data_IF_752122935884
#
_entry.id   IF_752122935884
#
_cell.length_a   1.000
_cell.length_b   1.000
_cell.length_c   1.000
_cell.angle_alpha   90.00
_cell.angle_beta   90.00
_cell.angle_gamma   90.00
#
_symmetry.space_group_name_H-M   'P 1'
#
loop_
_entity.id
_entity.type
_entity.pdbx_description
1 polymer ?
#
# COMPACT_ATOMS: atom_id res chain seq x y z
N UNK A 1 -3.44 18.28 12.50
CA UNK A 1 -4.71 17.98 13.67
C UNK A 1 -4.72 19.82 14.09
N UNK A 2 -4.24 20.63 15.03
CA UNK A 2 -4.26 22.06 15.35
C UNK A 2 -5.13 22.74 13.82
N UNK A 3 -4.76 22.25 12.72
CA UNK A 3 -5.40 23.04 11.59
C UNK A 3 -6.93 22.69 11.45
N UNK A 4 -6.90 21.54 11.66
CA UNK A 4 -8.47 20.37 11.06
C UNK A 4 -9.10 21.50 12.49
N UNK A 5 -8.68 20.73 13.66
CA UNK A 5 -9.42 21.50 14.97
C UNK A 5 -9.83 22.97 14.59
N UNK A 6 -9.05 23.80 14.56
CA UNK A 6 -9.26 25.03 14.03
C UNK A 6 -10.51 25.64 12.97
N UNK A 7 -10.24 24.93 12.08
CA UNK A 7 -11.40 24.74 10.73
C UNK A 7 -12.82 24.06 11.13
N UNK A 8 -12.72 22.91 12.34
CA UNK A 8 -14.06 22.74 13.20
C UNK A 8 -14.59 23.38 13.84
N UNK A 9 -13.98 24.22 14.66
CA UNK A 9 -14.72 25.25 15.53
C UNK A 9 -14.89 26.35 15.32
N UNK A 10 -14.46 26.89 13.80
CA UNK A 10 -14.70 28.15 13.48
C UNK A 10 -15.98 27.40 12.26
N UNK A 11 -16.54 26.55 12.18
CA UNK A 11 -17.95 26.34 11.16
C UNK A 11 -19.08 26.43 12.05
N UNK A 12 -19.38 26.83 10.85
CA UNK A 12 -21.18 27.12 11.39
C UNK A 12 -22.29 26.08 11.56
N UNK A 13 -21.63 25.12 10.57
CA UNK A 13 -22.61 23.86 10.51
C UNK A 13 -22.46 22.55 12.13
N UNK A 14 -23.08 22.44 12.54
CA UNK A 14 -23.19 21.89 14.29
C UNK A 14 -22.75 20.06 13.39
N UNK A 15 -22.08 19.53 14.12
CA UNK A 15 -21.37 18.10 13.98
C UNK A 15 -22.46 17.64 14.89
N UNK A 16 -22.67 16.38 14.44
CA UNK A 16 -23.58 15.01 14.76
C UNK A 16 -23.51 14.50 16.03
N UNK A 17 -21.77 14.62 15.97
CA UNK A 17 -20.55 13.36 16.79
C UNK A 17 -19.90 14.57 17.56
N UNK A 18 -19.67 14.26 18.56
CA UNK A 18 -18.05 15.20 18.96
C UNK A 18 -16.37 14.35 18.34
N UNK A 19 -16.26 14.89 18.44
CA UNK A 19 -14.31 14.86 17.87
C UNK A 19 -13.42 14.87 19.25
N UNK A 20 -12.59 13.77 19.63
CA UNK A 20 -11.72 14.35 20.15
C UNK A 20 -10.16 14.39 20.04
N UNK A 21 -9.69 15.52 20.07
CA UNK A 21 -7.76 15.71 19.61
C UNK A 21 -7.32 15.18 20.32
N UNK A 22 -6.90 14.00 19.92
CA UNK A 22 -5.98 13.72 21.31
C UNK A 22 -4.20 14.05 20.95
N UNK A 23 -3.65 14.81 21.78
CA UNK A 23 -2.26 15.35 21.41
C UNK A 23 -1.74 14.14 22.78
N UNK A 24 -1.55 12.88 22.18
CA UNK A 24 -0.80 12.37 23.61
C UNK A 24 1.02 12.10 23.08
N UNK A 25 1.80 11.67 23.96
CA UNK A 25 3.43 11.18 23.65
C UNK A 25 3.73 10.20 24.45
N UNK A 26 4.97 9.86 24.06
CA UNK A 26 5.58 8.63 23.98
C UNK A 26 5.24 7.22 23.22
N UNK A 27 5.06 7.59 22.43
CA UNK A 27 4.90 6.67 21.44
C UNK A 27 6.13 5.67 21.32
N UNK A 28 7.00 6.56 20.70
CA UNK A 28 8.34 6.29 20.37
C UNK A 28 8.99 5.26 21.84
N UNK A 29 8.36 5.21 22.84
CA UNK A 29 9.06 4.75 24.37
C UNK A 29 7.96 3.74 24.29
N UNK A 30 7.46 2.96 23.47
CA UNK A 30 6.32 2.07 22.73
C UNK A 30 4.92 2.71 23.32
N UNK A 31 4.44 3.17 22.98
CA UNK A 31 3.10 3.34 22.60
C UNK A 31 2.45 3.94 23.92
N UNK A 32 2.87 4.73 25.35
CA UNK A 32 2.79 4.62 26.34
C UNK A 32 1.60 5.99 26.35
N UNK A 33 1.22 6.60 25.76
CA UNK A 33 0.24 7.86 26.01
C UNK A 33 -1.13 7.19 25.25
N UNK A 34 -1.16 7.26 24.35
CA UNK A 34 -2.45 6.11 23.73
C UNK A 34 -2.55 4.69 24.90
N UNK A 35 -2.20 4.09 25.03
CA UNK A 35 -2.36 2.62 26.28
C UNK A 35 -3.07 3.50 27.15
N UNK A 36 -2.36 4.19 28.10
CA UNK A 36 -3.06 5.49 29.25
C UNK A 36 -4.62 5.59 28.96
N UNK A 37 -4.45 6.81 27.80
CA UNK A 37 -5.74 6.74 27.14
C UNK A 37 -6.50 5.97 27.29
N UNK A 38 -6.80 4.58 26.38
CA UNK A 38 -7.03 3.68 25.94
C UNK A 38 -7.63 2.88 26.98
N UNK A 39 -7.16 2.33 28.24
CA UNK A 39 -7.04 1.94 29.41
C UNK A 39 -8.03 2.59 30.76
N UNK A 40 -7.70 3.81 30.89
CA UNK A 40 -7.65 4.48 31.81
C UNK A 40 -8.78 5.92 31.82
N UNK A 41 -8.43 6.63 30.29
CA UNK A 41 -9.54 7.40 30.12
C UNK A 41 -11.35 7.13 30.23
N UNK A 42 -11.93 8.22 30.87
CA UNK A 42 -13.31 8.19 30.64
C UNK A 42 -13.74 8.28 29.08
N UNK A 43 -13.30 8.96 28.40
CA UNK A 43 -13.28 9.15 27.01
C UNK A 43 -13.31 8.41 26.24
N UNK A 44 -12.50 7.09 26.19
CA UNK A 44 -12.07 5.76 25.56
C UNK A 44 -13.62 5.42 25.38
N UNK A 45 -14.18 5.16 26.72
CA UNK A 45 -15.17 4.50 26.45
C UNK A 45 -16.04 4.89 25.50
N UNK A 46 -16.56 5.91 24.93
CA UNK A 46 -17.07 7.32 23.95
C UNK A 46 -16.38 6.87 22.30
N UNK A 47 -15.39 6.81 22.08
CA UNK A 47 -14.72 6.70 20.79
C UNK A 47 -15.38 5.71 20.29
N UNK A 48 -15.78 5.67 18.69
CA UNK A 48 -16.35 5.41 18.09
C UNK A 48 -15.92 4.53 16.95
N UNK A 49 -14.75 5.68 16.71
CA UNK A 49 -14.05 5.38 15.74
C UNK A 49 -12.63 6.38 15.84
N UNK A 50 -11.54 6.00 15.27
CA UNK A 50 -10.21 7.09 15.59
C UNK A 50 -9.76 7.02 13.69
N UNK A 51 -9.00 8.36 13.63
CA UNK A 51 -8.45 8.25 12.57
C UNK A 51 -6.63 8.81 13.36
N UNK A 52 -5.50 7.93 13.25
CA UNK A 52 -4.20 7.44 13.32
C UNK A 52 -3.71 8.47 12.30
N UNK A 53 -2.41 9.45 12.75
CA UNK A 53 -2.03 10.02 12.19
C UNK A 53 -0.24 10.41 12.22
N UNK A 54 0.31 9.58 11.56
CA UNK A 54 1.90 8.68 11.23
C UNK A 54 2.86 9.73 10.32
N UNK A 55 4.03 9.35 10.50
CA UNK A 55 5.13 9.55 9.70
C UNK A 55 6.03 8.80 9.92
N UNK A 56 6.47 7.98 8.68
CA UNK A 56 7.48 7.05 8.73
C UNK A 56 8.54 7.85 7.48
N UNK A 57 8.72 9.27 7.32
CA UNK A 57 9.20 10.04 6.58
C UNK A 57 9.02 11.36 6.82
N UNK A 58 9.40 12.51 5.67
CA UNK A 58 9.02 13.80 5.91
C UNK A 58 8.12 14.13 4.76
N UNK A 59 7.63 13.28 4.30
CA UNK A 59 6.37 14.19 3.23
C UNK A 59 5.79 13.22 2.15
N UNK A 60 5.25 13.71 1.07
CA UNK A 60 4.57 13.02 -0.07
C UNK A 60 3.22 12.77 0.54
N UNK A 61 2.19 11.78 -0.15
CA UNK A 61 1.30 11.61 -0.25
C UNK A 61 1.20 10.67 1.28
N UNK A 62 0.31 10.85 1.82
CA UNK A 62 -0.45 10.27 2.92
C UNK A 62 -0.68 8.69 2.64
N UNK A 63 -0.49 7.78 2.74
CA UNK A 63 -0.69 6.49 2.60
C UNK A 63 -1.68 5.74 3.67
N UNK A 64 -2.86 5.32 3.42
CA UNK A 64 -4.14 4.90 4.43
C UNK A 64 -2.82 3.68 4.02
N UNK A 65 -2.45 3.33 5.60
CA UNK A 65 -1.85 1.92 5.15
C UNK A 65 -2.75 1.16 6.37
N UNK A 66 -3.43 1.27 7.21
CA UNK A 66 -4.03 -0.04 8.04
C UNK A 66 -5.55 0.98 8.27
N UNK A 67 -6.42 -0.45 8.05
CA UNK A 67 -7.86 -0.15 8.42
C UNK A 67 -8.65 -1.20 9.42
N UNK A 68 -9.57 -0.76 10.27
CA UNK A 68 -9.99 -1.82 10.98
C UNK A 68 -10.15 -1.81 12.61
N UNK A 69 -10.80 -2.72 12.74
CA UNK A 69 -10.86 -3.84 12.74
C UNK A 69 -12.13 -3.84 12.37
N UNK A 70 -12.44 -5.09 11.40
CA UNK A 70 -13.98 -5.27 10.54
C UNK A 70 -15.00 -4.37 10.64
N UNK A 71 -14.35 -3.00 10.16
CA UNK A 71 -15.21 -1.72 9.97
C UNK A 71 -15.18 -1.29 8.77
N UNK A 72 -15.63 -2.36 7.58
CA UNK A 72 -15.55 -1.45 6.14
C UNK A 72 -16.11 -0.22 5.65
N UNK A 73 -16.91 0.26 6.03
CA UNK A 73 -17.55 1.90 6.55
C UNK A 73 -16.57 2.88 6.81
N UNK A 74 -15.56 2.51 7.32
CA UNK A 74 -14.41 3.15 7.19
C UNK A 74 -13.63 3.65 6.06
N UNK A 75 -13.36 2.60 5.38
CA UNK A 75 -13.02 2.80 4.05
C UNK A 75 -13.65 3.69 3.00
N UNK A 76 -15.46 3.10 2.89
CA UNK A 76 -16.41 4.03 2.45
C UNK A 76 -16.60 5.19 2.51
N UNK A 77 -15.70 5.48 4.17
CA UNK A 77 -15.94 7.18 4.41
C UNK A 77 -14.58 7.78 3.73
N UNK A 78 -13.52 6.91 3.83
CA UNK A 78 -12.14 7.53 3.19
C UNK A 78 -12.79 8.00 1.87
N UNK A 79 -13.18 6.60 1.06
CA UNK A 79 -13.59 6.80 -0.07
C UNK A 79 -14.40 7.86 -0.66
N UNK A 80 -15.16 8.04 0.04
CA UNK A 80 -16.56 9.45 -0.03
C UNK A 80 -15.97 11.11 0.17
N UNK A 81 -14.96 11.03 1.12
CA UNK A 81 -14.81 12.28 1.51
C UNK A 81 -13.43 12.79 1.80
N UNK A 82 -12.27 11.50 1.21
CA UNK A 82 -10.62 12.38 0.92
C UNK A 82 -10.68 12.71 -0.62
N UNK A 83 -10.37 14.06 -0.88
CA UNK A 83 -10.42 14.97 -1.91
C UNK A 83 -8.87 14.61 -2.52
N UNK A 84 -7.91 13.57 -2.13
CA UNK A 84 -7.17 13.14 -2.60
C UNK A 84 -6.19 11.95 -2.03
N UNK A 85 -7.63 10.77 -2.52
CA UNK A 85 -6.91 10.09 -1.81
C UNK A 85 -5.82 8.88 -2.14
N UNK A 86 -5.02 8.25 -0.90
CA UNK A 86 -3.82 7.14 -1.38
C UNK A 86 -3.65 6.55 -0.29
N UNK A 87 -3.92 5.61 -1.20
CA UNK A 87 -4.80 4.04 0.09
C UNK A 87 -3.98 3.09 -0.59
N UNK A 88 -3.75 1.45 0.23
CA UNK A 88 -3.37 0.84 -0.21
C UNK A 88 -3.28 -0.81 0.37
N UNK A 89 -4.03 -1.73 0.35
CA UNK A 89 -4.48 -2.91 1.05
C UNK A 89 -3.09 -3.57 0.88
N UNK A 90 -1.81 -3.60 0.23
CA UNK A 90 -1.03 -4.22 -0.17
C UNK A 90 0.34 -3.71 1.09
N UNK A 91 0.50 -2.26 1.22
CA UNK A 91 0.75 -1.39 2.53
C UNK A 91 0.18 -2.29 3.89
N UNK A 92 -0.79 -2.36 3.86
CA UNK A 92 -1.84 -3.22 5.10
C UNK A 92 -1.59 -4.59 5.23
N UNK A 93 -1.39 -5.25 4.26
CA UNK A 93 -1.01 -6.75 4.78
C UNK A 93 0.73 -6.60 5.09
N UNK A 94 1.18 -6.05 4.20
CA UNK A 94 2.83 -5.93 4.14
C UNK A 94 2.95 -5.24 5.96
N UNK A 95 2.60 -4.23 6.55
CA UNK A 95 2.35 -3.69 7.94
C UNK A 95 2.21 -4.85 8.90
N UNK A 96 0.43 -5.21 8.69
CA UNK A 96 0.35 -6.15 9.70
C UNK A 96 1.03 -7.79 9.62
N UNK A 97 1.63 -7.93 8.70
CA UNK A 97 2.03 -9.47 8.43
C UNK A 97 3.51 -9.17 9.05
N UNK A 98 3.97 -7.87 10.18
CA UNK A 98 4.99 -8.03 10.98
C UNK A 98 6.10 -7.99 10.29
N UNK A 99 7.22 -7.98 9.10
CA UNK A 99 7.75 -7.79 7.95
C UNK A 99 8.76 -6.74 8.48
N UNK A 100 7.70 -5.30 8.28
CA UNK A 100 7.84 -3.97 9.40
C UNK A 100 8.46 -4.06 10.69
N UNK A 101 9.11 -4.09 11.15
CA UNK A 101 9.58 -3.74 12.48
C UNK A 101 9.35 -2.72 13.36
N UNK A 102 7.56 -1.66 13.07
CA UNK A 102 7.37 -0.52 12.98
C UNK A 102 5.99 -1.08 13.53
N UNK A 103 5.54 0.08 14.32
CA UNK A 103 4.34 0.05 15.33
C UNK A 103 3.52 1.30 15.25
N UNK A 104 1.90 1.39 15.92
CA UNK A 104 1.87 2.47 15.80
C UNK A 104 0.62 2.96 16.96
N UNK A 105 0.09 4.10 17.34
CA UNK A 105 -1.25 3.82 18.01
C UNK A 105 -2.00 3.33 17.50
N UNK A 106 -2.24 2.97 16.53
CA UNK A 106 -3.69 1.84 15.62
C UNK A 106 -3.36 1.09 16.62
N UNK A 107 -2.24 0.12 16.65
CA UNK A 107 -2.33 -1.24 17.56
C UNK A 107 -2.96 -0.83 18.76
N UNK A 108 -2.48 0.33 19.56
CA UNK A 108 -3.32 0.61 21.22
C UNK A 108 -4.73 -0.01 20.79
N UNK A 109 -5.60 1.08 20.27
CA UNK A 109 -6.77 1.50 19.76
C UNK A 109 -7.40 0.04 19.42
N UNK A 110 -6.80 -0.83 18.46
CA UNK A 110 -7.64 -2.18 17.82
C UNK A 110 -7.56 -3.00 18.83
N UNK A 111 -6.46 -3.54 19.57
CA UNK A 111 -6.03 -4.80 20.14
C UNK A 111 -6.65 -4.68 21.93
N UNK A 112 -6.26 -3.15 22.82
CA UNK A 112 -7.06 -3.19 24.08
C UNK A 112 -8.12 -1.90 23.56
N UNK A 113 -8.39 -1.44 23.08
CA UNK A 113 -10.02 -1.09 22.45
C UNK A 113 -10.91 -1.62 21.92
N UNK A 114 -10.33 -2.16 21.29
CA UNK A 114 -11.33 -3.09 19.78
C UNK A 114 -12.24 -1.87 19.49
N UNK A 115 -11.40 -0.85 19.06
CA UNK A 115 -12.16 0.49 17.95
C UNK A 115 -11.48 0.66 16.70
N UNK A 116 -12.46 0.69 15.95
CA UNK A 116 -11.95 0.60 14.66
C UNK A 116 -11.65 1.90 14.05
N UNK A 117 -10.37 2.18 13.56
CA UNK A 117 -9.83 3.50 12.72
C UNK A 117 -9.47 3.06 11.25
N UNK A 118 -8.57 4.14 10.99
CA UNK A 118 -7.81 4.18 9.82
C UNK A 118 -6.29 4.61 10.27
N UNK A 119 -5.00 4.37 9.74
CA UNK A 119 -4.21 4.59 10.05
C UNK A 119 -3.39 5.12 8.67
N UNK A 120 -2.83 6.26 8.64
CA UNK A 120 -1.94 7.30 7.35
C UNK A 120 -0.52 7.76 8.32
N UNK A 121 -0.19 7.39 7.17
CA UNK A 121 1.14 7.72 6.61
C UNK A 121 2.09 8.41 6.08
N UNK A 122 2.64 9.67 6.05
CA UNK A 122 4.15 10.27 5.27
C UNK A 122 4.91 9.24 5.33
N UNK A 123 5.00 8.59 4.03
CA UNK A 123 6.56 7.91 3.54
C UNK A 123 7.37 8.29 3.08
N UNK A 124 7.18 9.55 2.03
CA UNK A 124 8.32 9.98 1.33
C UNK A 124 9.85 10.20 2.14
N UNK A 125 10.72 10.12 1.45
CA UNK A 125 11.73 10.59 1.88
C UNK A 125 12.53 9.62 3.44
N UNK A 126 11.69 8.65 4.05
CA UNK A 126 11.74 7.58 4.89
C UNK A 126 13.39 7.85 5.39
N UNK A 127 14.33 7.93 4.79
CA UNK A 127 15.56 7.33 5.48
C UNK A 127 15.74 8.99 6.71
N UNK A 128 15.44 9.67 6.74
CA UNK A 128 15.62 10.46 7.54
C UNK A 128 15.03 10.24 8.78
N UNK A 129 14.08 9.59 8.76
CA UNK A 129 12.87 9.31 9.61
C UNK A 129 13.83 8.47 11.19
N UNK A 130 13.25 9.11 12.05
CA UNK A 130 14.44 8.78 13.38
C UNK A 130 16.07 9.29 13.85
N UNK A 131 16.22 10.25 12.61
CA UNK A 131 17.86 10.67 12.54
C UNK A 131 17.66 12.67 13.26
N UNK A 132 18.52 12.88 13.16
CA UNK A 132 18.36 14.30 13.52
C UNK A 132 18.52 15.47 12.28
N UNK A 133 18.39 14.32 10.80
CA UNK A 133 18.26 15.01 10.47
C UNK A 133 16.35 15.35 9.74
N UNK A 134 15.62 14.63 10.76
CA UNK A 134 14.48 14.47 10.83
C UNK A 134 13.84 16.27 10.91
N UNK A 135 13.61 16.88 9.94
CA UNK A 135 13.59 18.50 10.86
C UNK A 135 12.10 19.22 10.07
N UNK A 136 11.93 20.11 10.87
CA UNK A 136 10.55 20.81 10.44
C UNK A 136 10.25 21.47 8.77
N UNK A 137 11.72 21.87 8.37
CA UNK A 137 12.20 22.48 7.28
C UNK A 137 12.02 21.66 5.90
N UNK A 138 12.09 20.64 6.41
CA UNK A 138 11.88 19.28 5.00
C UNK A 138 10.71 18.80 5.09
N UNK A 139 9.57 19.37 5.66
CA UNK A 139 8.23 18.94 5.48
C UNK A 139 7.88 20.28 4.37
N UNK A 140 7.28 19.43 3.12
CA UNK A 140 6.71 20.60 2.59
C UNK A 140 5.23 21.14 2.79
N UNK A 141 4.83 21.91 2.41
CA UNK A 141 3.61 22.82 2.74
C UNK A 141 2.13 22.16 2.01
N UNK A 142 2.63 21.93 0.64
CA UNK A 142 1.81 21.05 -0.09
C UNK A 142 1.47 19.88 1.00
N UNK A 143 2.49 19.06 0.89
CA UNK A 143 1.91 17.80 1.87
C UNK A 143 1.44 18.07 3.28
N UNK A 144 1.68 19.21 3.85
CA UNK A 144 0.74 19.49 5.11
C UNK A 144 -0.73 19.69 4.32
N UNK A 145 -1.05 20.52 3.18
CA UNK A 145 -2.08 21.02 2.87
C UNK A 145 -3.00 19.33 2.42
N UNK A 146 -2.32 18.92 1.76
CA UNK A 146 -2.98 17.80 1.29
C UNK A 146 -3.77 16.64 1.96
N UNK A 147 -2.73 16.47 3.26
CA UNK A 147 -3.40 15.78 4.00
C UNK A 147 -4.45 16.53 5.15
N UNK A 148 -4.25 17.92 5.26
CA UNK A 148 -5.30 17.94 6.02
C UNK A 148 -6.18 18.87 5.44
N UNK A 149 -6.58 18.67 4.40
CA UNK A 149 -7.44 18.89 2.92
C UNK A 149 -8.10 17.35 3.08
N UNK A 150 -7.84 16.20 2.97
CA UNK A 150 -8.17 14.68 3.46
C UNK A 150 -8.60 14.51 4.78
N UNK A 151 -8.15 14.68 5.82
CA UNK A 151 -8.54 14.35 7.17
C UNK A 151 -9.50 15.36 7.91
N UNK A 152 -9.72 16.46 7.20
CA UNK A 152 -10.94 17.40 7.35
C UNK A 152 -11.91 17.17 6.77
N UNK A 153 -12.34 16.51 5.77
CA UNK A 153 -12.93 16.03 4.71
C UNK A 153 -14.03 13.96 5.26
N UNK A 154 -12.72 13.88 6.03
CA UNK A 154 -12.96 12.91 6.47
C UNK A 154 -13.67 12.42 8.15
N UNK A 155 -12.84 13.42 8.65
CA UNK A 155 -13.58 13.79 10.07
C UNK A 155 -15.17 14.68 10.11
N UNK A 156 -15.23 15.43 8.22
CA UNK A 156 -16.75 16.17 7.95
C UNK A 156 -17.69 15.07 8.26
N UNK A 157 -17.22 14.10 7.64
CA UNK A 157 -17.76 13.04 7.21
C UNK A 157 -18.40 11.92 8.24
N UNK A 158 -17.55 11.40 9.09
CA UNK A 158 -17.69 10.60 10.24
C UNK A 158 -18.46 11.45 11.40
N UNK A 159 -17.98 12.56 11.25
CA UNK A 159 -18.63 13.38 12.50
C UNK A 159 -20.63 13.66 12.27
N UNK A 160 -20.92 13.74 10.65
CA UNK A 160 -22.28 13.61 10.53
C UNK A 160 -22.81 12.65 9.81
N UNK A 161 -21.96 11.45 9.81
CA UNK A 161 -22.39 10.22 9.62
C UNK A 161 -23.40 9.47 10.64
N UNK A 162 -24.66 8.87 10.32
CA UNK A 162 -25.39 8.39 11.27
C UNK A 162 -24.35 6.54 11.88
N UNK A 163 -23.85 6.16 10.61
CA UNK A 163 -22.74 4.77 10.57
C UNK A 163 -21.98 5.14 11.93
N UNK A 164 -21.32 6.18 12.36
CA UNK A 164 -20.76 6.29 13.47
C UNK A 164 -21.69 6.27 15.03
N UNK A 165 -23.04 6.14 14.68
CA UNK A 165 -23.05 5.43 16.23
C UNK A 165 -23.75 4.42 16.29
N UNK A 166 -24.12 3.89 15.05
CA UNK A 166 -23.83 1.88 14.81
C UNK A 166 -23.43 1.70 14.15
N UNK A 167 -22.59 0.69 13.72
CA UNK A 167 -21.70 0.81 12.44
C UNK A 167 -22.05 -1.30 12.24
N UNK A 168 -22.89 -1.34 13.24
CA UNK A 168 -23.21 -2.91 13.10
C UNK A 168 -23.70 -3.87 12.11
N UNK A 169 -24.44 -3.15 11.41
CA UNK A 169 -25.03 -3.40 9.93
C UNK A 169 -23.46 -3.41 8.76
N UNK A 170 -22.50 -2.50 9.19
CA UNK A 170 -21.61 -2.97 8.12
C UNK A 170 -20.02 -3.67 8.67
N UNK A 171 -20.42 -4.62 9.54
CA UNK A 171 -19.11 -5.45 9.85
C UNK A 171 -19.15 -6.58 9.30
N UNK A 172 -18.86 -6.49 8.33
CA UNK A 172 -18.76 -7.84 7.02
C UNK A 172 -17.26 -7.93 6.39
N UNK A 173 -16.02 -7.96 7.76
CA UNK A 173 -15.05 -8.29 7.84
C UNK A 173 -13.86 -7.12 6.72
N UNK A 174 -12.97 -7.79 6.37
CA UNK A 174 -12.01 -7.38 6.05
C UNK A 174 -12.49 -6.70 4.24
N UNK A 175 -12.02 -5.78 3.93
CA UNK A 175 -11.78 -5.25 2.27
C UNK A 175 -10.53 -5.13 1.88
N UNK A 176 -10.94 -5.51 0.30
CA UNK A 176 -9.86 -5.01 -0.18
C UNK A 176 -9.84 -3.68 -1.35
N UNK A 177 -8.85 -2.77 -0.82
CA UNK A 177 -9.10 -1.48 -0.88
C UNK A 177 -7.24 -0.58 -2.10
N UNK A 178 -7.88 -0.12 -2.51
CA UNK A 178 -6.71 0.84 -3.46
C UNK A 178 -7.23 1.89 -4.23
N UNK A 179 -6.37 3.40 -4.22
CA UNK A 179 -6.16 4.26 -5.07
C UNK A 179 -6.26 3.99 -6.49
N UNK A 180 -6.76 4.73 -7.31
CA UNK A 180 -6.19 4.77 -8.66
C UNK A 180 -5.91 6.35 -9.44
N UNK A 181 -4.41 5.83 -9.20
CA UNK A 181 -3.75 7.36 -9.29
C UNK A 181 -3.80 8.53 -8.63
N UNK A 182 -4.63 8.40 -7.39
CA UNK A 182 -4.48 9.58 -5.92
C UNK A 182 -6.12 9.96 -7.15
N UNK A 183 -6.74 9.37 -7.80
CA UNK A 183 -8.22 9.76 -8.50
C UNK A 183 -9.00 9.94 -7.31
N UNK A 184 -10.06 8.39 -7.25
CA UNK A 184 -10.50 7.36 -6.50
C UNK A 184 -10.06 6.12 -5.61
N UNK A 185 -10.93 5.81 -5.17
CA UNK A 185 -10.43 4.61 -4.11
C UNK A 185 -11.27 3.59 -4.42
N UNK A 186 -10.68 2.34 -5.26
CA UNK A 186 -11.71 1.20 -5.19
C UNK A 186 -12.07 0.22 -3.78
N UNK A 187 -12.89 -0.06 -3.67
CA UNK A 187 -13.24 -0.91 -2.44
C UNK A 187 -14.17 -1.86 -2.38
N UNK A 188 -14.06 -3.02 -2.19
CA UNK A 188 -14.73 -4.04 -2.08
C UNK A 188 -14.61 -5.25 -0.84
N UNK A 189 -15.65 -6.01 -0.48
CA UNK A 189 -15.07 -6.95 0.37
C UNK A 189 -14.08 -8.35 -0.05
N UNK A 190 -13.16 -8.50 0.81
CA UNK A 190 -12.14 -9.54 0.50
C UNK A 190 -12.95 -11.06 -0.17
N UNK A 191 -13.72 -11.37 0.35
CA UNK A 191 -14.45 -12.61 0.01
C UNK A 191 -15.10 -12.25 -1.94
N UNK A 192 -15.17 -11.17 -2.44
CA UNK A 192 -15.70 -10.78 -3.75
C UNK A 192 -14.23 -10.90 -4.11
N UNK A 193 -13.09 -10.62 -3.78
CA UNK A 193 -12.02 -10.59 -4.29
C UNK A 193 -11.48 -12.00 -4.73
N UNK A 194 -12.08 -12.58 -3.60
CA UNK A 194 -11.36 -14.04 -3.46
C UNK A 194 -12.45 -14.84 -5.17
N UNK A 195 -13.44 -14.73 -5.00
CA UNK A 195 -14.39 -15.10 -5.99
C UNK A 195 -13.69 -14.45 -7.25
N UNK A 196 -13.22 -13.44 -7.44
CA UNK A 196 -12.67 -12.41 -9.08
C UNK A 196 -11.60 -13.80 -9.02
N UNK A 197 -10.58 -13.83 -8.12
CA UNK A 197 -9.39 -14.82 -7.93
C UNK A 197 -9.61 -15.93 -8.59
N UNK A 198 -10.48 -16.70 -7.58
CA UNK A 198 -10.88 -18.41 -8.70
C UNK A 198 -11.95 -18.75 -9.78
N UNK A 199 -12.44 -17.25 -10.49
CA UNK A 199 -13.26 -17.05 -11.60
C UNK A 199 -11.70 -16.98 -12.41
N UNK A 200 -11.04 -15.83 -12.37
CA UNK A 200 -10.09 -15.30 -13.29
C UNK A 200 -8.86 -16.76 -13.44
N UNK A 201 -8.51 -17.39 -12.38
CA UNK A 201 -7.77 -18.96 -12.04
C UNK A 201 -8.38 -19.69 -13.25
N UNK A 202 -9.90 -20.34 -12.80
CA UNK A 202 -10.84 -21.42 -13.56
C UNK A 202 -10.44 -20.49 -15.10
N UNK A 203 -10.91 -18.95 -15.70
CA UNK A 203 -11.04 -19.29 -17.01
C UNK A 203 -9.50 -19.34 -17.18
N UNK A 204 -8.38 -19.05 -16.44
CA UNK A 204 -7.12 -19.15 -17.10
C UNK A 204 -6.71 -20.86 -17.66
N UNK A 205 -6.88 -21.41 -16.59
CA UNK A 205 -6.96 -22.78 -16.81
C UNK A 205 -7.80 -22.62 -18.51
N UNK A 206 -9.48 -22.78 -18.30
CA UNK A 206 -9.57 -23.51 -19.40
C UNK A 206 -9.15 -22.65 -20.74
N UNK A 207 -9.10 -21.54 -20.68
CA UNK A 207 -8.25 -21.36 -21.80
C UNK A 207 -6.98 -22.13 -22.27
N UNK A 208 -6.56 -22.19 -21.38
CA UNK A 208 -4.93 -22.83 -21.67
C UNK A 208 -5.29 -24.59 -22.20
N UNK A 209 -6.51 -25.01 -20.70
CA UNK A 209 -6.56 -26.50 -22.12
C UNK A 209 -7.16 -26.59 -22.83
N UNK A 210 -8.18 -25.45 -23.62
CA UNK A 210 -8.49 -25.44 -24.83
C UNK A 210 -7.44 -25.44 -25.97
N UNK A 211 -6.59 -24.69 -25.36
CA UNK A 211 -5.63 -24.29 -26.17
C UNK A 211 -4.56 -25.36 -26.96
N UNK A 212 -4.27 -26.18 -25.36
CA UNK A 212 -3.53 -27.62 -25.47
C UNK A 212 -3.90 -28.53 -26.35
N UNK A 213 -5.57 -28.83 -25.81
CA UNK A 213 -6.56 -29.84 -26.76
C UNK A 213 -6.01 -29.38 -28.60
N UNK A 214 -6.75 -28.34 -28.62
CA UNK A 214 -6.40 -27.51 -29.90
C UNK A 214 -5.04 -27.99 -30.98
N UNK A 215 -4.12 -27.51 -30.25
CA UNK A 215 -2.77 -27.73 -30.63
C UNK A 215 -2.00 -29.63 -30.93
N UNK A 216 -2.72 -29.93 -29.77
CA UNK A 216 -2.29 -31.05 -29.71
C UNK A 216 -2.63 -32.35 -30.58
N UNK A 217 -4.42 -31.62 -31.09
CA UNK A 217 -4.85 -32.24 -32.29
C UNK A 217 -4.20 -32.14 -33.62
N UNK A 218 -3.52 -30.65 -33.76
CA UNK A 218 -2.78 -30.56 -34.71
C UNK A 218 -1.40 -30.89 -35.00
N UNK A 219 -0.92 -32.29 -34.01
CA UNK A 219 0.25 -32.55 -33.90
C UNK A 219 1.21 -31.75 -33.29
N UNK A 220 1.17 -30.30 -32.48
CA UNK A 220 1.88 -29.81 -32.07
C UNK A 220 1.71 -30.01 -30.48
N UNK A 221 2.88 -29.77 -29.54
CA UNK A 221 3.23 -30.22 -27.97
C UNK A 221 2.86 -28.55 -27.41
N UNK A 222 1.88 -27.84 -27.68
CA UNK A 222 1.49 -26.78 -26.78
C UNK A 222 1.92 -26.52 -25.45
N UNK A 223 1.97 -27.78 -24.26
CA UNK A 223 2.54 -27.55 -23.44
C UNK A 223 3.73 -27.75 -23.12
N UNK A 224 4.16 -28.45 -24.06
CA UNK A 224 5.62 -27.98 -23.89
C UNK A 224 6.76 -26.77 -24.08
N UNK A 225 5.64 -26.31 -25.54
CA UNK A 225 6.05 -24.93 -25.49
C UNK A 225 5.69 -23.46 -24.56
N UNK A 226 4.61 -23.84 -23.65
CA UNK A 226 3.97 -22.98 -22.69
C UNK A 226 4.95 -23.37 -21.45
N UNK A 227 5.72 -24.70 -21.24
CA UNK A 227 6.76 -24.68 -19.97
C UNK A 227 7.78 -24.42 -20.23
N UNK A 228 8.42 -24.80 -21.84
CA UNK A 228 9.71 -23.65 -22.16
C UNK A 228 9.84 -22.24 -22.42
N UNK A 229 8.38 -21.72 -22.59
CA UNK A 229 7.90 -20.18 -22.41
C UNK A 229 8.27 -19.77 -20.84
N UNK A 230 7.48 -20.53 -19.79
CA UNK A 230 7.92 -20.59 -18.69
C UNK A 230 9.06 -20.52 -18.36
N UNK A 231 9.51 -21.55 -18.23
CA UNK A 231 11.15 -21.81 -18.21
C UNK A 231 12.42 -20.68 -18.79
N UNK A 232 11.89 -20.24 -19.72
CA UNK A 232 12.66 -18.91 -20.71
C UNK A 232 12.45 -17.76 -19.51
N UNK A 233 11.08 -17.50 -19.61
CA UNK A 233 10.54 -16.23 -18.45
C UNK A 233 11.54 -15.71 -17.13
N UNK A 234 11.12 -17.07 -16.62
CA UNK A 234 11.95 -17.16 -14.70
C UNK A 234 13.33 -17.09 -15.14
N UNK A 235 14.06 -17.68 -16.13
CA UNK A 235 15.67 -17.66 -15.72
C UNK A 235 15.79 -16.33 -16.42
N UNK A 236 15.15 -15.25 -17.42
CA UNK A 236 15.56 -14.20 -17.69
C UNK A 236 15.20 -13.07 -16.21
N UNK A 237 14.11 -13.56 -15.69
CA UNK A 237 14.31 -12.59 -14.12
C UNK A 237 15.23 -13.41 -13.17
N UNK A 238 15.68 -14.49 -13.51
CA UNK A 238 16.75 -14.71 -12.44
C UNK A 238 18.03 -13.87 -13.02
N UNK A 239 18.15 -13.77 -14.31
CA UNK A 239 19.12 -13.32 -15.01
C UNK A 239 19.71 -12.01 -14.84
N UNK A 240 18.10 -11.44 -14.93
CA UNK A 240 18.09 -10.00 -14.93
C UNK A 240 18.28 -9.70 -12.87
N UNK A 241 18.15 -10.11 -11.95
CA UNK A 241 18.45 -10.07 -11.06
C UNK A 241 20.05 -9.82 -10.59
N UNK A 242 20.19 -11.38 -10.93
CA UNK A 242 21.76 -11.28 -10.83
C UNK A 242 22.70 -10.36 -11.15
N UNK A 243 22.32 -9.86 -12.54
CA UNK A 243 22.99 -8.55 -13.12
C UNK A 243 23.10 -7.33 -12.64
N UNK A 244 21.55 -7.14 -12.05
CA UNK A 244 21.09 -5.75 -11.10
C UNK A 244 22.11 -6.06 -9.83
N UNK A 245 22.57 -7.23 -9.35
CA UNK A 245 22.93 -7.30 -8.04
C UNK A 245 24.79 -7.15 -8.13
N UNK A 246 25.26 -7.58 -9.61
CA UNK A 246 26.64 -7.61 -9.87
C UNK A 246 26.95 -6.12 -9.98
N UNK A 247 25.72 -5.56 -10.92
CA UNK A 247 26.18 -3.94 -10.84
C UNK A 247 25.94 -2.97 -9.66
N UNK A 248 25.02 -3.38 -8.44
CA UNK A 248 24.83 -3.11 -7.29
C UNK A 248 26.01 -3.25 -6.42
N UNK A 249 27.07 -4.35 -6.78
CA UNK A 249 27.93 -4.66 -5.89
C UNK A 249 29.33 -3.90 -6.41
N UNK A 250 29.55 -3.34 -7.80
CA UNK A 250 30.55 -2.50 -8.32
C UNK A 250 30.50 -0.95 -7.89
N UNK A 251 29.04 -0.55 -7.89
CA UNK A 251 28.78 0.86 -7.27
C UNK A 251 28.70 0.88 -5.90
N UNK A 252 29.27 -0.31 -5.71
CA UNK A 252 29.12 -0.39 -3.77
C UNK A 252 30.45 -0.19 -3.95
N UNK A 253 31.42 -0.77 -4.65
CA UNK A 253 33.02 -1.01 -4.77
C UNK A 253 33.49 0.65 -5.08
N UNK A 254 32.72 1.55 -5.69
CA UNK A 254 32.97 2.33 -6.27
C UNK A 254 33.35 3.57 -5.39
N UNK A 255 32.62 3.65 -4.41
CA UNK A 255 31.80 4.09 -2.71
C UNK A 255 30.44 5.18 -3.11
N UNK A 256 30.04 4.50 -4.18
CA UNK A 256 28.93 5.05 -4.42
C UNK A 256 27.14 4.54 -4.09
N UNK A 257 27.48 3.39 -3.30
CA UNK A 257 26.65 2.33 -2.57
C UNK A 257 25.07 3.05 -2.44
N UNK A 258 24.31 3.03 -2.84
CA UNK A 258 22.65 3.64 -1.94
C UNK A 258 22.92 5.33 -2.91
N UNK A 259 23.69 5.62 -3.84
CA UNK A 259 23.12 6.82 -4.45
C UNK A 259 21.77 7.32 -4.71
N UNK A 260 21.04 5.98 -5.12
CA UNK A 260 19.58 6.06 -5.69
C UNK A 260 18.55 6.98 -4.94
N UNK A 261 19.19 6.89 -3.50
CA UNK A 261 18.42 7.39 -2.37
C UNK A 261 18.56 9.25 -2.29
N UNK A 262 19.41 9.69 -3.11
CA UNK A 262 19.41 11.22 -3.20
C UNK A 262 19.06 11.31 -4.87
N UNK A 263 19.31 10.58 -5.60
CA UNK A 263 18.97 10.57 -7.17
C UNK A 263 17.89 9.46 -7.73
N UNK A 264 16.69 9.30 -7.50
CA UNK A 264 16.37 8.07 -8.14
C UNK A 264 15.99 7.91 -9.00
N UNK A 265 16.60 8.92 -10.19
CA UNK A 265 16.70 8.56 -11.49
C UNK A 265 17.63 7.25 -11.84
N UNK A 266 18.73 7.28 -10.82
CA UNK A 266 20.12 6.39 -10.79
C UNK A 266 19.58 4.88 -10.58
N UNK A 267 18.38 4.95 -10.13
CA UNK A 267 17.78 3.87 -9.64
C UNK A 267 17.20 2.96 -11.26
N UNK A 268 17.07 3.98 -11.69
CA UNK A 268 15.87 3.85 -13.20
C UNK A 268 16.60 3.69 -14.27
N UNK A 269 17.74 4.32 -14.47
CA UNK A 269 18.50 4.66 -15.60
C UNK A 269 19.64 3.51 -15.62
N UNK A 270 20.46 2.97 -14.09
CA UNK A 270 20.86 2.27 -13.92
C UNK A 270 20.57 0.85 -13.60
N UNK A 271 20.34 0.55 -13.03
CA UNK A 271 19.46 -0.87 -12.53
C UNK A 271 18.39 -1.31 -13.52
N UNK A 272 17.17 -0.10 -13.97
CA UNK A 272 15.99 -0.56 -14.62
C UNK A 272 16.32 -0.60 -16.56
N UNK A 273 17.99 0.04 -16.67
CA UNK A 273 18.18 -0.12 -18.23
C UNK A 273 18.69 -1.47 -17.89
N UNK A 274 19.43 -2.15 -16.85
CA UNK A 274 20.53 -3.06 -17.18
C UNK A 274 19.84 -4.63 -16.80
N UNK A 275 18.40 -4.23 -16.31
CA UNK A 275 17.45 -5.38 -16.26
C UNK A 275 16.66 -5.24 -17.53
N UNK A 276 16.26 -4.83 -18.49
CA UNK A 276 16.03 -4.33 -19.55
C UNK A 276 16.63 -5.17 -20.34
N UNK A 277 18.14 -4.16 -20.82
CA UNK A 277 18.83 -4.85 -21.68
C UNK A 277 19.13 -6.34 -21.52
N UNK A 278 18.83 -6.58 -20.15
CA UNK A 278 19.36 -8.69 -19.97
C UNK A 278 18.30 -9.25 -20.12
N UNK A 279 16.73 -8.59 -19.67
CA UNK A 279 15.67 -9.69 -20.58
C UNK A 279 15.85 -9.52 -22.18
N UNK A 280 15.78 -8.07 -22.81
CA UNK A 280 15.70 -8.37 -24.09
C UNK A 280 17.07 -9.22 -24.70
N UNK A 281 18.20 -9.51 -24.05
CA UNK A 281 18.88 -10.53 -24.48
C UNK A 281 18.75 -11.57 -24.23
N UNK A 282 18.25 -12.30 -23.41
CA UNK A 282 17.62 -13.48 -22.79
C UNK A 282 16.60 -13.81 -24.02
N UNK A 283 15.37 -13.12 -23.67
CA UNK A 283 14.53 -13.25 -25.46
C UNK A 283 14.73 -13.49 -26.40
N UNK A 284 15.81 -12.29 -26.94
CA UNK A 284 16.47 -12.59 -28.68
C UNK A 284 17.35 -13.47 -28.15
N UNK A 285 17.94 -14.35 -27.43
CA UNK A 285 18.91 -15.46 -27.49
C UNK A 285 17.82 -16.49 -27.62
N UNK A 286 16.97 -16.98 -26.88
CA UNK A 286 15.84 -18.00 -26.87
C UNK A 286 15.60 -17.99 -28.01
N UNK A 287 14.84 -16.88 -28.82
CA UNK A 287 14.30 -16.54 -30.60
C UNK A 287 15.39 -17.29 -31.28
N UNK A 288 16.78 -17.03 -31.12
CA UNK A 288 17.47 -17.13 -32.05
C UNK A 288 18.03 -18.66 -32.19
N UNK A 289 17.77 -19.33 -30.62
CA UNK A 289 18.40 -21.00 -30.71
C UNK A 289 17.70 -21.75 -30.61
N UNK A 290 16.25 -21.58 -29.81
CA UNK A 290 15.22 -22.30 -29.52
C UNK A 290 13.97 -22.40 -30.68
N UNK A 291 13.69 -21.10 -31.31
CA UNK A 291 12.77 -21.06 -32.51
C UNK A 291 12.99 -20.73 -33.81
N UNK A 292 13.95 -20.61 -34.34
CA UNK A 292 14.67 -20.23 -35.69
C UNK A 292 15.30 -21.67 -35.49
N UNK A 293 15.97 -22.30 -35.10
CA UNK A 293 16.87 -23.71 -35.61
C UNK A 293 15.01 -24.79 -35.73
N UNK A 294 14.30 -24.96 -35.55
CA UNK A 294 12.78 -25.60 -35.58
C UNK A 294 12.32 -25.09 -37.26
N UNK A 295 12.55 -24.10 -37.56
CA UNK A 295 11.82 -24.48 -38.78
C UNK A 295 12.63 -24.57 -40.25
N UNK A 296 13.94 -24.88 -39.70
CA UNK A 296 14.96 -25.68 -40.82
C UNK A 296 14.82 -27.53 -40.68
N UNK A 297 13.96 -28.09 -40.04
CA UNK A 297 13.64 -29.43 -39.75
C UNK A 297 12.10 -29.58 -39.83
N UNK A 298 11.45 -29.24 -41.21
CA UNK A 298 10.12 -29.00 -41.66
C UNK A 298 10.49 -29.62 -43.26
#
# INVERSE_FOLDING_TARGET
MLETLSSLSSASVPLKHGIVFLFNGAEENILQGSHGFITQHQWAKLVRAFINLEAAGVGGKELVFQTGPENPWLVQAYSAAAIHPFASVVAQEVFQSGIIPSDTDFRIYRDFGNIPGIDLAFIENGYIYHTKYDTADRIHTDTIQRAGDNILGVLRYLASSPLLADSSEYRHGNLVFFDVSGMFVVSYPARIGTIINYVIAAAALFYLSKKTIKYRRGGKNYARDLMVGLFINVTSWISALVTVLILAVLVSLTGNSLSWYTHFYVAVTLYGAAALAKLILMHTMAKAFYFTVSLYHL
#
